data_IF_943182652955
#
_entry.id   IF_943182652955
#
_cell.length_a   1.000
_cell.length_b   1.000
_cell.length_c   1.000
_cell.angle_alpha   90.00
_cell.angle_beta   90.00
_cell.angle_gamma   90.00
#
_symmetry.space_group_name_H-M   'P 1'
#
loop_
_entity.id
_entity.type
_entity.pdbx_description
1 polymer ?
#
# COMPACT_ATOMS: atom_id res chain seq x y z
N UNK A 1 6.02 23.00 15.87
CA UNK A 1 6.71 22.00 15.77
C UNK A 1 8.10 22.56 15.85
N UNK A 2 8.45 21.52 16.41
CA UNK A 2 9.99 21.61 17.21
C UNK A 2 11.04 21.85 16.36
N UNK A 3 12.05 23.08 16.93
CA UNK A 3 13.31 23.16 15.48
C UNK A 3 14.00 22.52 15.44
N UNK A 4 14.23 21.08 16.12
CA UNK A 4 14.73 19.99 15.75
C UNK A 4 14.54 19.33 14.16
N UNK A 5 12.82 19.38 14.17
CA UNK A 5 12.60 18.92 13.35
C UNK A 5 12.15 20.05 12.09
N UNK A 6 12.07 21.28 12.43
CA UNK A 6 12.09 22.33 11.56
C UNK A 6 13.41 22.62 10.33
N UNK A 7 14.50 22.30 11.37
CA UNK A 7 15.94 22.48 10.81
C UNK A 7 16.84 21.10 10.93
N UNK A 8 16.13 19.82 11.18
CA UNK A 8 16.67 19.13 11.79
C UNK A 8 18.36 18.79 12.24
N UNK A 9 18.51 17.48 12.89
CA UNK A 9 19.94 17.45 13.41
C UNK A 9 21.10 17.54 12.18
N UNK A 10 21.43 18.31 11.74
CA UNK A 10 22.19 18.34 10.94
C UNK A 10 23.91 18.24 11.83
N UNK A 11 24.23 17.08 11.07
CA UNK A 11 25.28 16.49 10.94
C UNK A 11 26.33 16.96 9.86
N UNK A 12 27.63 17.36 10.40
CA UNK A 12 28.47 17.93 9.57
C UNK A 12 29.27 17.48 8.33
N UNK A 13 28.32 16.07 7.81
CA UNK A 13 28.34 15.57 6.50
C UNK A 13 27.55 15.94 5.65
N UNK A 14 26.17 16.48 6.25
CA UNK A 14 25.40 16.95 5.76
C UNK A 14 25.47 18.29 4.97
N UNK A 15 26.43 18.72 5.50
CA UNK A 15 26.61 20.57 5.72
C UNK A 15 27.73 20.20 3.84
N UNK A 16 28.64 19.35 4.09
CA UNK A 16 29.72 19.61 3.08
C UNK A 16 28.86 19.10 1.52
N UNK A 17 27.90 17.99 1.30
CA UNK A 17 27.07 17.83 0.12
C UNK A 17 26.06 18.41 0.06
N UNK A 18 24.71 18.93 1.13
CA UNK A 18 23.63 19.66 1.02
C UNK A 18 24.16 21.62 0.75
N UNK A 19 24.82 21.75 1.43
CA UNK A 19 24.98 23.03 1.26
C UNK A 19 25.45 23.57 -0.49
N UNK A 20 26.56 23.24 -0.80
CA UNK A 20 27.13 23.42 -2.43
C UNK A 20 25.66 23.00 -3.56
N UNK A 21 24.89 22.30 -3.31
CA UNK A 21 24.56 21.50 -4.06
C UNK A 21 22.94 22.61 -4.31
N UNK A 22 22.66 23.13 -2.98
CA UNK A 22 21.31 23.91 -3.07
C UNK A 22 21.68 25.28 -3.41
N UNK A 23 22.63 25.76 -3.15
CA UNK A 23 23.40 26.95 -3.71
C UNK A 23 23.56 26.95 -5.60
N UNK A 24 23.71 25.57 -5.98
CA UNK A 24 24.12 25.17 -7.19
C UNK A 24 22.61 25.20 -7.78
N UNK A 25 21.38 24.65 -7.09
CA UNK A 25 19.90 24.70 -7.47
C UNK A 25 19.28 26.51 -7.47
N UNK A 26 20.02 27.47 -6.74
CA UNK A 26 19.42 28.28 -6.83
C UNK A 26 19.87 29.55 -7.95
N UNK A 27 21.23 28.96 -8.09
CA UNK A 27 22.24 29.61 -9.28
C UNK A 27 21.41 28.96 -10.49
N UNK A 28 20.72 27.67 -10.52
CA UNK A 28 20.03 27.14 -11.54
C UNK A 28 18.55 27.98 -11.79
N UNK A 29 17.98 28.45 -10.71
CA UNK A 29 16.55 28.80 -10.33
C UNK A 29 15.38 27.60 -10.28
N UNK A 30 16.08 26.35 -10.12
CA UNK A 30 14.92 25.08 -10.22
C UNK A 30 14.01 25.38 -9.10
N UNK A 31 12.46 25.57 -9.14
CA UNK A 31 11.56 25.14 -8.04
C UNK A 31 11.64 24.31 -7.89
N UNK A 32 11.67 24.55 -6.47
CA UNK A 32 11.20 22.97 -5.11
C UNK A 32 10.36 22.27 -5.43
N UNK A 33 9.43 22.34 -6.38
CA UNK A 33 8.53 21.35 -6.91
C UNK A 33 9.32 20.41 -8.41
N UNK A 34 10.27 20.92 -8.46
CA UNK A 34 11.10 19.73 -9.60
C UNK A 34 12.24 19.41 -9.30
N UNK A 35 12.77 20.05 -8.04
CA UNK A 35 13.77 19.20 -7.27
C UNK A 35 13.36 18.17 -6.15
N UNK A 36 11.59 18.41 -5.92
CA UNK A 36 11.48 17.07 -5.21
C UNK A 36 11.13 16.05 -6.01
N UNK A 37 10.35 16.64 -7.37
CA UNK A 37 10.48 15.41 -8.42
C UNK A 37 11.89 14.49 -8.76
N UNK A 38 12.51 15.51 -9.04
CA UNK A 38 14.02 14.52 -8.94
C UNK A 38 14.52 13.92 -7.72
N UNK A 39 14.07 14.15 -6.43
CA UNK A 39 14.22 13.02 -5.44
C UNK A 39 13.23 11.72 -5.21
N UNK A 40 12.18 12.05 -5.99
CA UNK A 40 11.08 11.13 -5.64
C UNK A 40 11.50 10.15 -6.86
N UNK A 41 11.79 10.25 -7.96
CA UNK A 41 12.08 9.06 -9.11
C UNK A 41 13.51 8.59 -8.45
N UNK A 42 14.42 9.83 -7.92
CA UNK A 42 15.70 8.87 -7.42
C UNK A 42 15.18 8.03 -6.33
N UNK A 43 14.44 8.31 -5.04
CA UNK A 43 13.92 7.21 -4.58
C UNK A 43 13.29 5.94 -4.70
N UNK A 44 12.38 6.13 -6.39
CA UNK A 44 11.50 4.83 -6.47
C UNK A 44 12.97 3.89 -7.73
N UNK A 45 13.44 5.03 -8.05
CA UNK A 45 14.53 4.01 -8.53
C UNK A 45 15.63 3.24 -7.87
N UNK A 46 16.37 3.70 -7.11
CA UNK A 46 16.88 2.91 -5.46
C UNK A 46 15.71 1.94 -4.66
N UNK A 47 14.63 2.40 -4.72
CA UNK A 47 13.52 1.76 -4.05
C UNK A 47 13.61 0.09 -5.11
N UNK A 48 13.30 0.32 -6.35
CA UNK A 48 13.14 -0.84 -7.23
C UNK A 48 14.28 -1.59 -7.10
N UNK A 49 15.57 -1.02 -6.64
CA UNK A 49 16.13 -2.27 -6.50
C UNK A 49 16.69 -3.08 -5.60
N UNK A 50 15.66 -2.95 -4.31
CA UNK A 50 15.89 -3.34 -3.27
C UNK A 50 15.25 -4.62 -3.27
N UNK A 51 16.00 -5.02 -2.72
CA UNK A 51 15.18 -6.68 -2.42
C UNK A 51 14.69 -7.30 -0.93
N UNK A 52 13.75 -6.89 -0.70
CA UNK A 52 13.33 -6.84 0.87
C UNK A 52 13.24 -8.53 1.46
N UNK A 53 14.69 -8.75 2.61
CA UNK A 53 13.90 -10.27 3.04
C UNK A 53 13.01 -9.78 3.87
N UNK A 54 12.40 -10.72 5.06
CA UNK A 54 11.84 -10.47 6.47
C UNK A 54 12.88 -10.05 7.26
N UNK A 55 13.49 -10.22 8.04
CA UNK A 55 14.79 -9.60 8.20
C UNK A 55 14.87 -7.92 8.45
N UNK A 56 15.17 -7.84 7.11
CA UNK A 56 15.53 -6.20 6.09
C UNK A 56 14.30 -5.15 6.44
N UNK A 57 12.93 -6.17 6.11
CA UNK A 57 11.79 -5.43 6.66
C UNK A 57 11.35 -4.45 7.93
N UNK A 58 11.39 -5.69 8.45
CA UNK A 58 11.03 -5.10 10.16
C UNK A 58 12.47 -3.99 10.63
N UNK A 59 13.44 -4.39 10.14
CA UNK A 59 14.22 -3.15 10.19
C UNK A 59 14.00 -1.56 9.31
N UNK A 60 14.06 -2.16 8.24
CA UNK A 60 13.12 -0.45 7.52
C UNK A 60 11.93 -0.48 8.06
N UNK A 61 10.86 -1.01 8.73
CA UNK A 61 9.85 -0.44 9.46
C UNK A 61 9.99 0.41 10.63
N UNK A 62 11.16 0.04 11.31
CA UNK A 62 11.64 0.26 12.66
C UNK A 62 12.72 1.96 12.18
N UNK A 63 13.17 1.70 10.70
CA UNK A 63 13.54 3.28 10.29
C UNK A 63 12.61 4.01 9.87
N UNK A 64 11.83 3.10 9.27
CA UNK A 64 10.83 4.45 8.82
C UNK A 64 9.92 5.31 9.65
N UNK A 65 9.55 4.24 10.74
CA UNK A 65 9.11 4.98 12.04
C UNK A 65 9.75 5.85 12.64
N UNK A 66 10.60 5.80 12.98
CA UNK A 66 11.83 6.82 13.69
C UNK A 66 12.34 7.82 13.06
N UNK A 67 12.21 7.89 11.64
CA UNK A 67 12.49 9.02 10.34
C UNK A 67 11.73 10.49 11.20
N UNK A 68 12.38 11.20 11.64
CA UNK A 68 12.02 12.91 12.14
C UNK A 68 12.48 13.57 11.84
N UNK A 69 11.91 13.97 10.73
CA UNK A 69 12.24 15.25 9.70
C UNK A 69 11.31 15.69 9.37
N UNK A 70 11.12 16.60 8.64
CA UNK A 70 10.63 18.08 8.21
C UNK A 70 9.24 16.99 7.38
N UNK A 71 9.93 16.52 6.34
CA UNK A 71 9.18 15.64 5.53
C UNK A 71 8.63 14.55 6.16
N UNK A 72 9.23 13.56 6.69
CA UNK A 72 8.20 12.37 7.28
C UNK A 72 7.32 12.43 8.15
N UNK A 73 7.69 13.74 9.15
CA UNK A 73 6.29 14.38 9.97
C UNK A 73 5.17 14.65 9.25
N UNK A 74 4.82 15.57 8.22
CA UNK A 74 3.76 15.34 7.54
C UNK A 74 3.36 14.52 6.30
N UNK A 75 4.54 14.13 6.02
CA UNK A 75 3.70 12.66 5.14
C UNK A 75 3.35 11.73 5.61
N UNK A 76 3.83 11.41 6.81
CA UNK A 76 3.31 10.13 8.08
C UNK A 76 1.75 10.91 8.15
N UNK A 77 1.65 11.98 8.47
CA UNK A 77 0.08 12.11 8.95
C UNK A 77 -0.67 12.57 8.07
N UNK A 78 -0.24 12.40 6.31
CA UNK A 78 -1.59 12.90 5.20
C UNK A 78 -1.26 11.38 5.14
N UNK A 79 -0.16 10.13 5.36
CA UNK A 79 -0.33 9.11 4.99
C UNK A 79 -1.25 8.18 5.38
N UNK A 80 -1.55 8.97 6.85
CA UNK A 80 -2.72 7.98 7.51
C UNK A 80 -4.32 8.04 7.55
N UNK A 81 -4.39 8.84 6.62
CA UNK A 81 -5.60 9.10 6.02
C UNK A 81 -5.83 8.45 4.74
N UNK A 82 -6.80 7.45 4.89
CA UNK A 82 -7.04 6.30 3.62
C UNK A 82 -7.56 7.26 2.26
N UNK A 83 -8.00 8.49 2.47
CA UNK A 83 -8.43 9.01 1.13
C UNK A 83 -7.67 10.01 0.31
N UNK A 84 -6.64 9.47 0.84
CA UNK A 84 -5.56 11.04 -0.32
C UNK A 84 -4.60 9.54 -1.31
N UNK A 85 -4.85 9.89 -2.66
CA UNK A 85 -3.56 9.16 -3.40
C UNK A 85 -2.22 9.89 -3.14
N UNK A 86 -0.91 9.22 -3.94
CA UNK A 86 0.48 9.55 -3.39
C UNK A 86 0.46 10.91 -4.20
N UNK A 87 -0.25 11.44 -4.88
CA UNK A 87 0.34 12.72 -5.17
C UNK A 87 -0.52 14.03 -4.46
N UNK A 88 -1.85 13.67 -4.04
CA UNK A 88 -1.84 14.74 -3.22
C UNK A 88 -1.07 14.47 -1.60
N UNK A 89 -0.76 13.87 -1.38
CA UNK A 89 0.25 13.31 -0.35
C UNK A 89 0.92 14.37 -0.37
N UNK A 90 2.02 14.28 -1.54
CA UNK A 90 3.01 14.97 -2.29
C UNK A 90 2.81 16.78 -2.54
N UNK A 91 1.59 16.77 -2.65
CA UNK A 91 0.97 18.62 -3.04
C UNK A 91 0.50 18.89 -1.11
N UNK A 92 0.17 18.39 -0.47
CA UNK A 92 0.54 18.72 1.03
C UNK A 92 1.41 19.09 1.65
N UNK A 93 2.54 17.65 1.48
CA UNK A 93 3.95 18.02 1.92
C UNK A 93 4.20 19.67 0.95
N UNK A 94 4.32 19.81 0.31
CA UNK A 94 5.07 20.96 -0.81
C UNK A 94 4.07 22.25 -0.31
N UNK A 95 2.61 22.19 -0.02
CA UNK A 95 1.56 23.20 0.95
C UNK A 95 2.22 23.60 2.37
N UNK A 96 3.14 22.79 2.92
CA UNK A 96 3.54 22.59 4.42
C UNK A 96 4.86 23.36 4.34
N UNK A 97 5.43 23.05 3.48
CA UNK A 97 6.80 23.50 2.99
C UNK A 97 6.82 25.03 3.09
N UNK A 98 5.40 25.24 1.65
CA UNK A 98 5.69 26.85 1.52
C UNK A 98 4.70 27.51 2.44
N UNK A 99 3.89 27.13 2.99
CA UNK A 99 3.94 27.90 4.75
C UNK A 99 4.63 28.18 5.42
N UNK A 100 5.67 27.20 6.16
CA UNK A 100 6.85 27.17 6.61
C UNK A 100 7.72 28.38 6.46
N UNK A 101 8.15 27.91 4.38
CA UNK A 101 9.17 28.75 4.17
C UNK A 101 8.93 30.59 3.55
N UNK A 102 7.52 30.77 3.78
CA UNK A 102 7.42 32.49 4.22
C UNK A 102 7.40 32.76 5.46
N UNK A 103 6.98 32.01 6.49
CA UNK A 103 7.31 32.79 7.83
C UNK A 103 8.72 32.95 8.20
N UNK A 104 9.86 32.53 7.22
CA UNK A 104 11.30 32.46 7.61
C UNK A 104 11.40 33.54 7.22
N UNK A 105 12.59 34.38 7.84
CA UNK A 105 12.91 36.04 7.29
C UNK A 105 14.48 36.17 6.70
N UNK A 106 15.07 35.01 6.96
CA UNK A 106 16.80 34.70 6.52
C UNK A 106 16.94 33.71 5.40
N UNK A 107 18.00 34.34 5.15
CA UNK A 107 18.38 33.37 3.87
C UNK A 107 18.68 31.82 4.10
N UNK A 108 19.36 32.04 5.37
CA UNK A 108 20.40 31.01 5.58
C UNK A 108 19.31 29.73 6.61
N UNK A 109 17.87 30.35 7.01
CA UNK A 109 16.92 29.55 7.59
C UNK A 109 16.40 28.99 6.39
N UNK A 110 15.67 29.27 5.18
CA UNK A 110 14.98 29.18 4.14
C UNK A 110 16.16 27.93 3.64
N UNK A 111 17.27 27.98 3.52
CA UNK A 111 18.41 27.05 3.21
C UNK A 111 18.01 25.77 4.12
N UNK A 112 18.37 25.72 5.27
CA UNK A 112 18.23 24.81 6.23
C UNK A 112 16.85 24.55 6.02
N UNK A 113 15.61 24.87 5.65
CA UNK A 113 14.63 23.99 5.46
C UNK A 113 14.30 23.44 4.25
N UNK A 114 14.93 24.07 3.29
CA UNK A 114 14.64 23.49 2.02
C UNK A 114 15.53 22.24 2.17
N UNK A 115 16.77 22.20 2.40
CA UNK A 115 17.79 20.82 2.59
C UNK A 115 16.93 19.52 3.24
N UNK A 116 16.50 20.37 4.62
CA UNK A 116 16.13 19.10 5.05
C UNK A 116 14.78 18.72 4.51
N UNK A 117 13.89 19.29 3.89
CA UNK A 117 12.76 18.80 3.12
C UNK A 117 13.12 17.88 1.92
N UNK A 118 14.07 18.46 0.74
CA UNK A 118 14.33 17.45 -0.06
C UNK A 118 15.06 16.29 0.50
N UNK A 119 15.92 16.45 1.57
CA UNK A 119 16.75 15.05 2.12
C UNK A 119 15.96 14.28 2.47
N UNK A 120 14.99 14.84 3.61
CA UNK A 120 14.05 14.03 4.03
C UNK A 120 12.91 13.28 3.51
N UNK A 121 12.26 13.93 2.18
CA UNK A 121 11.93 13.22 1.29
C UNK A 121 12.41 12.83 0.40
N UNK A 122 13.88 12.56 0.22
CA UNK A 122 14.22 11.45 -0.25
C UNK A 122 14.71 10.52 0.59
N UNK A 123 14.97 10.28 2.21
CA UNK A 123 15.32 9.26 2.82
C UNK A 123 13.28 8.54 3.20
N UNK A 124 12.58 9.65 3.25
CA UNK A 124 11.24 9.36 3.61
C UNK A 124 10.63 8.15 2.52
N UNK A 125 10.57 8.59 1.44
CA UNK A 125 9.58 7.99 0.34
C UNK A 125 11.31 6.86 -0.31
N UNK A 126 12.18 6.73 -0.04
CA UNK A 126 12.64 5.36 -0.32
C UNK A 126 12.16 4.27 0.50
N UNK A 127 12.21 4.84 2.08
CA UNK A 127 12.05 3.40 2.87
C UNK A 127 9.92 3.56 2.51
N UNK A 128 9.35 4.29 1.91
CA UNK A 128 7.67 4.54 2.14
C UNK A 128 8.00 3.19 0.46
N UNK A 129 8.60 3.61 -0.83
CA UNK A 129 8.57 3.33 -1.66
C UNK A 129 9.00 1.60 -1.36
N UNK A 130 10.40 1.73 -0.67
CA UNK A 130 10.39 0.20 -0.49
C UNK A 130 9.35 -1.02 0.41
N UNK A 131 8.72 -0.31 1.19
CA UNK A 131 7.80 -0.63 1.95
C UNK A 131 6.48 -0.92 1.13
N UNK A 132 5.97 -0.40 0.44
CA UNK A 132 4.86 0.39 -0.20
C UNK A 132 4.18 -1.39 -1.30
N UNK A 133 5.07 -2.35 -1.13
CA UNK A 133 5.00 -3.70 -1.30
C UNK A 133 3.79 -4.11 -0.14
N UNK A 134 4.13 -3.64 1.21
CA UNK A 134 3.28 -4.51 1.91
C UNK A 134 2.48 -3.09 3.42
N UNK A 135 2.41 -1.95 2.98
CA UNK A 135 1.89 -0.78 4.03
C UNK A 135 0.14 -0.82 3.88
N UNK A 136 -0.03 -1.17 2.42
CA UNK A 136 -1.55 -1.77 2.14
C UNK A 136 -1.37 -3.06 3.22
N UNK A 137 -1.88 -3.19 3.99
CA UNK A 137 -2.36 -4.63 5.04
C UNK A 137 -3.14 -5.22 3.28
N UNK A 138 -2.29 -6.66 3.46
CA UNK A 138 -2.85 -7.40 2.22
C UNK A 138 -4.69 -7.65 2.23
N UNK A 139 -4.98 -7.30 1.22
CA UNK A 139 -6.39 -7.44 1.15
C UNK A 139 -6.56 -8.77 1.35
N UNK A 140 -8.01 -8.89 2.69
CA UNK A 140 -8.04 -10.65 2.58
C UNK A 140 -9.79 -10.56 2.11
N UNK A 141 -10.08 -11.74 2.38
CA UNK A 141 -11.74 -12.08 2.69
C UNK A 141 -12.66 -10.84 3.59
N UNK A 142 -11.93 -10.96 4.42
CA UNK A 142 -12.32 -9.87 5.66
C UNK A 142 -12.67 -8.72 5.06
N UNK A 143 -12.17 -8.00 4.27
CA UNK A 143 -12.14 -6.70 3.71
C UNK A 143 -12.64 -6.05 2.29
N UNK A 144 -13.37 -7.58 1.75
CA UNK A 144 -14.62 -7.85 0.70
C UNK A 144 -15.41 -8.72 1.02
N UNK A 145 -16.01 -9.21 2.01
CA UNK A 145 -17.05 -9.93 2.19
C UNK A 145 -18.15 -8.74 3.10
N UNK A 146 -19.07 -8.72 2.31
CA UNK A 146 -20.48 -8.05 3.26
C UNK A 146 -20.97 -8.91 4.20
N UNK A 147 -21.21 -8.03 4.97
CA UNK A 147 -21.62 -8.95 6.46
C UNK A 147 -20.14 -8.89 7.72
N UNK A 148 -20.94 -9.08 8.87
CA UNK A 148 -20.18 -9.20 9.90
C UNK A 148 -20.18 -10.89 10.31
N UNK A 149 -18.93 -10.91 10.41
CA UNK A 149 -18.69 -12.76 10.33
C UNK A 149 -18.54 -13.30 8.81
N UNK A 150 -18.40 -12.88 7.43
CA UNK A 150 -19.12 -13.96 6.78
C UNK A 150 -17.64 -14.28 6.36
N UNK A 151 -16.78 -13.36 6.46
CA UNK A 151 -15.70 -13.82 5.80
C UNK A 151 -15.09 -15.87 6.81
N UNK A 152 -15.36 -15.47 7.99
CA UNK A 152 -15.10 -16.64 9.51
C UNK A 152 -16.35 -17.91 8.69
N UNK A 153 -17.35 -17.53 8.97
CA UNK A 153 -18.54 -18.55 8.26
C UNK A 153 -17.98 -19.09 6.62
N UNK A 154 -17.31 -18.30 6.20
CA UNK A 154 -16.88 -19.11 4.57
C UNK A 154 -15.51 -19.40 4.96
N UNK A 155 -14.72 -19.27 5.43
CA UNK A 155 -13.60 -20.22 5.94
C UNK A 155 -13.88 -21.24 6.54
N UNK A 156 -14.81 -21.38 7.65
CA UNK A 156 -15.11 -22.69 8.44
C UNK A 156 -15.65 -23.33 7.11
N UNK A 157 -16.60 -22.68 6.48
CA UNK A 157 -16.92 -24.21 5.31
C UNK A 157 -16.05 -24.69 4.18
N UNK A 158 -15.24 -23.72 4.20
CA UNK A 158 -14.07 -24.23 3.12
C UNK A 158 -13.26 -25.59 3.96
N UNK A 159 -13.37 -25.12 5.14
CA UNK A 159 -12.49 -26.23 6.20
C UNK A 159 -13.23 -27.30 6.22
N UNK A 160 -14.65 -26.97 6.96
CA UNK A 160 -15.19 -28.72 6.68
C UNK A 160 -15.39 -29.29 5.42
N UNK A 161 -15.79 -28.98 4.28
CA UNK A 161 -15.63 -29.30 2.65
C UNK A 161 -14.17 -29.46 2.38
N UNK A 162 -13.15 -29.44 3.25
CA UNK A 162 -11.76 -29.58 2.89
C UNK A 162 -10.75 -29.46 1.94
N UNK A 163 -11.25 -28.15 1.35
CA UNK A 163 -11.34 -27.27 0.28
C UNK A 163 -9.95 -26.28 0.58
N UNK A 164 -9.16 -26.35 1.94
CA UNK A 164 -8.58 -25.79 2.45
C UNK A 164 -7.98 -26.12 4.14
N UNK A 165 -6.76 -26.13 4.59
CA UNK A 165 -6.42 -26.64 5.89
C UNK A 165 -6.11 -25.96 6.91
N UNK A 166 -6.17 -26.13 7.89
CA UNK A 166 -5.95 -24.96 9.20
C UNK A 166 -5.01 -23.77 8.76
N UNK A 167 -3.89 -23.85 8.11
CA UNK A 167 -2.87 -23.01 8.11
C UNK A 167 -3.60 -21.89 6.42
N UNK A 168 -4.76 -22.60 5.82
CA UNK A 168 -5.24 -21.95 5.07
C UNK A 168 -5.44 -22.24 3.54
N UNK A 169 -3.80 -23.15 3.50
CA UNK A 169 -3.60 -23.63 2.28
C UNK A 169 -4.65 -24.42 1.32
N UNK A 170 -4.60 -24.05 0.44
CA UNK A 170 -5.62 -24.72 -0.52
C UNK A 170 -5.43 -26.03 -1.14
N UNK A 171 -6.33 -27.12 -1.02
CA UNK A 171 -6.18 -28.53 -1.16
C UNK A 171 -6.54 -28.96 -2.38
N UNK A 172 -7.84 -27.82 -3.05
CA UNK A 172 -8.27 -28.48 -4.32
C UNK A 172 -7.27 -28.44 -5.62
N UNK A 173 -7.87 -29.49 -6.13
CA UNK A 173 -6.69 -29.73 -7.61
C UNK A 173 -7.08 -28.80 -8.50
N UNK A 174 -8.41 -28.88 -8.28
CA UNK A 174 -9.46 -28.12 -9.78
C UNK A 174 -9.60 -26.27 -8.62
N UNK A 175 -8.73 -25.41 -9.45
CA UNK A 175 -8.28 -24.45 -8.89
C UNK A 175 -9.75 -23.39 -9.74
N UNK A 176 -9.98 -23.56 -10.68
CA UNK A 176 -11.27 -23.19 -12.15
C UNK A 176 -12.15 -23.46 -10.92
N UNK A 177 -12.84 -24.43 -10.49
CA UNK A 177 -14.01 -24.36 -10.10
C UNK A 177 -14.08 -24.01 -8.18
N UNK A 178 -12.86 -23.38 -7.69
CA UNK A 178 -12.62 -22.90 -6.39
C UNK A 178 -12.76 -21.48 -6.71
N UNK A 179 -12.32 -21.09 -8.09
CA UNK A 179 -12.86 -19.49 -8.57
C UNK A 179 -14.24 -18.71 -8.94
N UNK A 180 -14.86 -20.31 -9.44
CA UNK A 180 -16.45 -20.03 -9.93
C UNK A 180 -17.14 -20.36 -8.74
N UNK A 181 -16.46 -20.63 -7.45
CA UNK A 181 -17.51 -20.50 -5.67
C UNK A 181 -17.44 -19.25 -5.42
N UNK A 182 -16.00 -18.18 -5.47
CA UNK A 182 -15.94 -17.30 -5.37
C UNK A 182 -16.26 -16.23 -6.11
N UNK A 183 -16.74 -16.42 -7.42
CA UNK A 183 -17.66 -15.74 -8.40
C UNK A 183 -19.09 -15.78 -8.45
N UNK A 184 -19.37 -16.88 -7.97
CA UNK A 184 -20.70 -16.70 -7.16
C UNK A 184 -21.30 -16.31 -5.86
N UNK A 185 -20.05 -16.02 -4.63
CA UNK A 185 -19.88 -15.35 -3.88
C UNK A 185 -20.67 -13.50 -4.46
N UNK A 186 -19.29 -13.21 -5.27
CA UNK A 186 -19.18 -11.82 -5.95
C UNK A 186 -21.17 -11.23 -6.69
N UNK A 187 -21.42 -12.04 -7.10
CA UNK A 187 -22.69 -12.19 -8.30
C UNK A 187 -24.18 -12.28 -6.89
N UNK A 188 -23.95 -12.61 -6.27
CA UNK A 188 -24.68 -12.72 -4.97
C UNK A 188 -24.54 -11.61 -4.21
N UNK A 189 -23.89 -10.49 -4.10
CA UNK A 189 -23.34 -9.75 -3.19
C UNK A 189 -22.95 -10.19 -1.84
N UNK A 190 -22.73 -11.41 -1.61
CA UNK A 190 -21.55 -11.45 -0.65
C UNK A 190 -20.57 -11.19 -0.79
N UNK A 191 -19.37 -11.06 -1.43
CA UNK A 191 -18.40 -10.07 -1.90
C UNK A 191 -19.04 -9.37 -2.47
N UNK A 192 -18.20 -7.60 -2.39
CA UNK A 192 -18.95 -6.04 -2.32
C UNK A 192 -18.45 -6.38 -3.51
N UNK A 193 -19.65 -6.45 -4.74
CA UNK A 193 -19.66 -6.18 -6.61
C UNK A 193 -18.74 -4.97 -6.79
N UNK A 194 -18.66 -3.79 -5.91
CA UNK A 194 -17.46 -2.75 -6.46
C UNK A 194 -15.76 -3.20 -6.68
N UNK A 195 -16.01 -4.38 -5.85
CA UNK A 195 -14.38 -4.40 -6.07
C UNK A 195 -14.29 -5.51 -7.58
N UNK A 196 -12.96 -4.81 -8.44
CA UNK A 196 -12.49 -5.47 -9.47
C UNK A 196 -12.05 -6.57 -9.51
N UNK A 197 -12.12 -7.55 -10.51
CA UNK A 197 -12.22 -9.29 -10.58
C UNK A 197 -10.69 -9.23 -9.95
N UNK A 198 -9.42 -8.73 -10.01
CA UNK A 198 -8.17 -8.59 -10.07
C UNK A 198 -8.02 -8.47 -8.72
N UNK A 199 -8.63 -7.48 -7.41
CA UNK A 199 -8.78 -7.28 -6.27
C UNK A 199 -9.22 -8.45 -5.68
N UNK A 200 -10.13 -9.05 -6.10
CA UNK A 200 -10.74 -9.92 -5.34
C UNK A 200 -9.80 -11.52 -5.47
N UNK A 201 -9.31 -11.71 -6.55
CA UNK A 201 -8.00 -12.75 -6.88
C UNK A 201 -6.83 -12.00 -5.79
N UNK A 202 -6.43 -11.16 -5.78
CA UNK A 202 -4.92 -10.86 -4.47
C UNK A 202 -6.00 -11.33 -3.33
N UNK A 203 -7.15 -10.95 -3.26
CA UNK A 203 -7.54 -11.20 -1.84
C UNK A 203 -7.35 -12.63 -1.30
N UNK A 204 -8.09 -13.79 -2.64
CA UNK A 204 -8.00 -14.91 -2.58
C UNK A 204 -6.22 -15.74 -2.23
N UNK A 205 -5.12 -15.07 -3.17
CA UNK A 205 -4.15 -15.54 -3.21
C UNK A 205 -3.54 -15.31 -2.01
N UNK A 206 -3.78 -14.07 -0.83
CA UNK A 206 -3.04 -13.98 0.22
C UNK A 206 -3.68 -14.35 1.24
N UNK A 207 -5.22 -14.64 0.86
CA UNK A 207 -6.41 -16.06 2.19
C UNK A 207 -5.52 -17.38 2.30
N UNK A 208 -5.28 -17.91 0.47
CA UNK A 208 -5.10 -19.16 0.95
C UNK A 208 -3.92 -19.76 -0.13
N UNK A 209 -2.87 -19.10 0.63
CA UNK A 209 -1.47 -19.34 0.15
C UNK A 209 -1.78 -19.41 -1.01
N UNK A 210 -2.16 -19.13 -2.16
CA UNK A 210 -1.96 -19.75 -3.78
C UNK A 210 -2.23 -18.87 -4.77
N UNK A 211 -1.90 -19.34 -5.65
CA UNK A 211 -1.95 -18.14 -6.75
C UNK A 211 -3.08 -19.00 -7.82
N UNK A 212 -3.78 -18.06 -8.61
CA UNK A 212 -4.75 -17.99 -8.91
C UNK A 212 -4.51 -17.52 -10.70
N UNK A 213 -4.99 -18.02 -11.85
CA UNK A 213 -5.48 -17.26 -13.09
C UNK A 213 -6.27 -16.19 -13.01
N UNK A 214 -5.73 -15.14 -13.24
CA UNK A 214 -6.65 -13.53 -13.11
C UNK A 214 -7.54 -13.44 -14.34
N UNK A 215 -7.25 -14.29 -15.51
CA UNK A 215 -8.22 -14.21 -16.47
C UNK A 215 -9.35 -15.12 -16.07
N UNK A 216 -8.93 -16.48 -15.51
CA UNK A 216 -10.17 -17.29 -14.71
C UNK A 216 -10.53 -17.04 -14.73
N UNK A 217 -11.41 -15.56 -13.12
CA UNK A 217 -12.22 -15.14 -12.78
C UNK A 217 -13.64 -14.59 -13.40
N UNK A 218 -12.70 -13.74 -14.69
CA UNK A 218 -13.78 -12.98 -15.54
C UNK A 218 -14.28 -13.83 -16.10
N UNK A 219 -13.74 -14.98 -16.71
CA UNK A 219 -14.15 -15.83 -17.70
C UNK A 219 -15.45 -17.17 -17.11
N UNK A 220 -15.30 -17.01 -15.63
CA UNK A 220 -16.12 -17.62 -14.89
C UNK A 220 -17.60 -17.84 -14.69
N UNK A 221 -17.81 -16.11 -15.06
CA UNK A 221 -19.44 -16.04 -15.57
C UNK A 221 -20.15 -16.71 -16.46
N UNK A 222 -19.04 -16.98 -17.47
CA UNK A 222 -19.72 -17.72 -19.18
C UNK A 222 -19.91 -19.26 -19.14
N UNK A 223 -19.14 -19.96 -17.28
CA UNK A 223 -18.91 -21.31 -17.72
C UNK A 223 -20.47 -21.71 -16.51
N UNK A 224 -21.20 -22.67 -16.97
CA UNK A 224 -22.39 -23.32 -16.49
C UNK A 224 -21.62 -24.39 -15.07
N UNK A 225 -21.88 -24.20 -14.51
CA UNK A 225 -21.52 -25.14 -13.14
C UNK A 225 -21.89 -26.43 -13.45
N UNK A 226 -21.13 -27.75 -12.96
CA UNK A 226 -21.03 -28.85 -12.74
C UNK A 226 -21.88 -29.63 -11.68
N UNK A 227 -22.63 -30.76 -11.65
CA UNK A 227 -23.17 -31.10 -10.76
C UNK A 227 -22.82 -31.17 -9.51
N UNK A 228 -21.43 -30.86 -9.15
CA UNK A 228 -20.61 -30.79 -7.96
C UNK A 228 -20.99 -29.48 -7.83
N UNK A 229 -21.02 -28.42 -8.29
CA UNK A 229 -20.81 -27.15 -8.14
C UNK A 229 -22.04 -26.57 -7.74
N UNK A 230 -23.04 -27.21 -8.40
CA UNK A 230 -24.37 -27.12 -7.99
C UNK A 230 -24.72 -27.23 -6.78
N UNK A 231 -24.04 -28.63 -6.19
CA UNK A 231 -24.62 -28.65 -4.60
C UNK A 231 -23.46 -27.67 -3.73
N UNK A 232 -22.47 -27.41 -3.85
CA UNK A 232 -21.87 -26.38 -3.23
C UNK A 232 -22.43 -24.91 -3.02
N UNK A 233 -23.42 -24.43 -4.49
CA UNK A 233 -24.04 -22.90 -4.10
C UNK A 233 -25.11 -23.44 -3.51
N UNK A 234 -26.09 -24.51 -3.37
CA UNK A 234 -26.91 -24.12 -2.73
C UNK A 234 -26.77 -24.60 -1.53
N UNK A 235 -25.44 -25.27 -0.72
CA UNK A 235 -25.27 -25.08 0.68
C UNK A 235 -24.54 -23.87 0.91
N UNK A 236 -24.05 -23.19 0.22
CA UNK A 236 -23.78 -21.81 0.12
C UNK A 236 -24.87 -20.54 0.31
N UNK A 237 -25.97 -21.12 -0.55
CA UNK A 237 -27.06 -20.24 -0.31
C UNK A 237 -28.03 -20.09 0.82
N UNK A 238 -28.01 -21.63 1.49
CA UNK A 238 -28.20 -21.76 2.55
C UNK A 238 -27.64 -21.33 4.05
N UNK A 239 -26.16 -21.07 3.61
CA UNK A 239 -25.28 -20.40 4.33
C UNK A 239 -25.81 -18.77 4.66
N UNK A 240 -25.63 -18.62 3.24
CA UNK A 240 -25.68 -16.57 3.21
C UNK A 240 -26.52 -16.66 2.73
N UNK A 241 -28.04 -16.95 3.12
CA UNK A 241 -29.12 -17.20 3.03
C UNK A 241 -29.55 -16.13 1.28
N UNK A 242 -29.08 -16.94 0.77
CA UNK A 242 -29.39 -16.09 -1.01
C UNK A 242 -30.42 -17.02 -1.71
N UNK A 243 -31.36 -16.79 -2.76
CA UNK A 243 -32.62 -16.62 -2.92
C UNK A 243 -31.77 -17.59 -4.68
N UNK A 244 -31.56 -19.15 -4.49
CA UNK A 244 -31.08 -19.87 -5.39
C UNK A 244 -32.09 -20.45 -6.12
#
# INVERSE_FOLDING_TARGET
MDQKKLYGQWNFWEEFVGYPMMIYYRIRGERIQKLLSKRIDKAKQKAGKIVLTEKMKNEFLIRYEKLDNFFSFHFKDIDASRNHNFEEKIQYCLGQYRKESNTLISSSNMMKLQGNFLNGAEATLLLYFALESKTKREIRLSDIMIGENSSEIFIDFLKDKKFIDENHNLLVDQKSSFIRIHRFLKDNHIINPDFQDTRIIEAMENEYNSTFDKGTFSRAVLVKPNDFEEIIYQELSKLFNISY
#
